data_IF_644473039598
#
_entry.id   IF_644473039598
#
_cell.length_a   1.000
_cell.length_b   1.000
_cell.length_c   1.000
_cell.angle_alpha   90.00
_cell.angle_beta   90.00
_cell.angle_gamma   90.00
#
_symmetry.space_group_name_H-M   'P 1'
#
loop_
_entity.id
_entity.type
_entity.pdbx_description
1 polymer ?
#
# COMPACT_ATOMS: atom_id res chain seq x y z
N UNK A 1 4.96 6.59 1.42
CA UNK A 1 5.93 5.72 2.29
C UNK A 1 7.37 6.14 1.81
N UNK A 2 7.82 6.50 2.91
CA UNK A 2 9.76 7.30 2.48
C UNK A 2 10.41 5.86 2.97
N UNK A 3 11.15 5.57 2.03
CA UNK A 3 12.41 4.26 2.18
C UNK A 3 13.61 5.30 2.38
N UNK A 4 15.11 5.07 2.51
CA UNK A 4 16.40 4.71 2.68
C UNK A 4 16.88 4.38 1.79
N UNK A 5 16.54 4.84 0.64
CA UNK A 5 17.56 3.99 -0.75
C UNK A 5 16.89 4.78 -1.59
N UNK A 6 17.87 5.14 -2.83
CA UNK A 6 17.53 5.91 -4.27
C UNK A 6 16.33 5.21 -4.97
N UNK A 7 16.14 6.20 -6.33
CA UNK A 7 14.85 6.16 -6.98
C UNK A 7 15.66 4.55 -7.26
N UNK A 8 16.42 4.57 -7.91
CA UNK A 8 17.37 3.52 -9.21
C UNK A 8 17.51 2.51 -8.19
N UNK A 9 17.73 2.37 -7.51
CA UNK A 9 17.79 0.96 -6.26
C UNK A 9 16.41 0.54 -5.98
N UNK A 10 15.23 1.29 -5.69
CA UNK A 10 14.05 0.90 -5.40
C UNK A 10 13.36 0.76 -6.87
N UNK A 11 13.72 0.89 -8.12
CA UNK A 11 12.53 0.73 -9.27
C UNK A 11 12.87 -0.91 -10.11
N UNK A 12 13.73 -1.72 -9.43
CA UNK A 12 13.92 -2.84 -9.84
C UNK A 12 13.10 -3.82 -9.19
N UNK A 13 13.27 -3.15 -7.51
CA UNK A 13 12.29 -3.75 -6.37
C UNK A 13 10.86 -3.51 -6.22
N UNK A 14 9.97 -2.25 -6.92
CA UNK A 14 8.91 -2.06 -6.99
C UNK A 14 8.15 -3.12 -6.84
N UNK A 15 8.19 -4.24 -7.85
CA UNK A 15 7.02 -5.70 -8.26
C UNK A 15 7.25 -6.10 -6.78
N UNK A 16 8.47 -6.59 -6.08
CA UNK A 16 8.48 -7.35 -5.13
C UNK A 16 8.07 -6.58 -3.84
N UNK A 17 8.10 -5.27 -3.86
CA UNK A 17 7.40 -4.42 -2.66
C UNK A 17 6.07 -4.05 -2.63
N UNK A 18 5.57 -4.07 -4.06
CA UNK A 18 4.27 -4.37 -4.03
C UNK A 18 3.92 -5.63 -3.48
N UNK A 19 4.50 -6.80 -3.93
CA UNK A 19 3.46 -8.34 -2.98
C UNK A 19 3.69 -8.48 -1.41
N UNK A 20 5.05 -7.50 -0.94
CA UNK A 20 5.39 -7.40 0.55
C UNK A 20 4.57 -6.86 1.26
N UNK A 21 4.06 -5.88 0.85
CA UNK A 21 2.76 -4.72 1.70
C UNK A 21 1.55 -5.19 0.89
N UNK A 22 1.52 -6.44 -0.08
CA UNK A 22 -0.23 -7.10 -0.37
C UNK A 22 -0.33 -8.35 1.01
N UNK A 23 1.00 -8.96 1.12
CA UNK A 23 1.09 -10.19 2.33
C UNK A 23 0.83 -9.58 3.40
N UNK A 24 0.93 -8.07 3.74
CA UNK A 24 1.22 -7.49 5.66
C UNK A 24 0.37 -7.05 5.82
N UNK A 25 -0.70 -6.53 4.69
CA UNK A 25 -2.12 -6.22 4.29
C UNK A 25 -2.87 -6.90 4.26
N UNK A 26 -2.67 -8.43 4.11
CA UNK A 26 -3.88 -9.88 3.48
C UNK A 26 -4.89 -8.79 2.64
N UNK A 27 -4.62 -8.61 1.46
CA UNK A 27 -5.02 -8.17 0.20
C UNK A 27 -4.74 -9.12 -0.73
N UNK A 28 -4.97 -8.74 -2.30
CA UNK A 28 -4.51 -9.12 -2.97
C UNK A 28 -3.31 -8.43 -4.10
N UNK A 29 -1.98 -8.94 -4.24
CA UNK A 29 -1.09 -7.95 -5.15
C UNK A 29 -1.71 -7.07 -6.46
N UNK A 30 -2.81 -7.90 -6.82
CA UNK A 30 -3.20 -6.93 -7.77
C UNK A 30 -4.09 -5.53 -7.75
N UNK A 31 -4.71 -5.71 -6.24
CA UNK A 31 -5.38 -4.66 -5.17
C UNK A 31 -4.14 -3.35 -5.06
N UNK A 32 -2.95 -3.46 -4.62
CA UNK A 32 -1.61 -2.81 -4.58
C UNK A 32 -1.20 -1.94 -5.78
N UNK A 33 -1.32 -0.63 -6.36
CA UNK A 33 -1.05 0.32 -7.19
C UNK A 33 0.02 1.06 -6.79
N UNK A 34 1.06 0.84 -7.51
CA UNK A 34 1.86 2.33 -7.18
C UNK A 34 1.83 3.02 -8.28
N UNK A 35 1.58 4.73 -7.32
CA UNK A 35 1.01 5.64 -8.48
C UNK A 35 1.96 6.55 -8.37
N UNK A 36 2.92 6.70 -7.83
CA UNK A 36 4.07 7.69 -8.01
C UNK A 36 4.81 7.31 -7.09
N UNK A 37 6.19 7.56 -7.39
CA UNK A 37 7.91 7.49 -6.97
C UNK A 37 8.65 8.85 -7.29
N UNK A 38 9.07 9.47 -5.84
CA UNK A 38 9.66 10.64 -6.25
C UNK A 38 11.15 10.10 -5.58
N UNK A 39 12.29 10.86 -5.66
CA UNK A 39 13.23 10.85 -4.61
C UNK A 39 14.40 11.84 -4.70
N UNK A 40 14.92 11.95 -3.68
CA UNK A 40 16.01 13.13 -3.32
C UNK A 40 17.39 12.32 -2.74
N UNK A 41 18.12 12.16 -3.18
CA UNK A 41 19.64 11.68 -3.03
C UNK A 41 19.41 10.30 -2.38
N UNK A 42 19.47 9.52 -0.95
CA UNK A 42 19.14 8.63 -0.87
C UNK A 42 18.10 8.13 -0.27
N UNK A 43 16.64 9.16 -0.74
CA UNK A 43 15.38 8.90 0.06
C UNK A 43 14.73 8.36 -1.48
N UNK A 44 13.72 7.47 -0.60
CA UNK A 44 12.16 7.60 -2.20
C UNK A 44 11.27 7.80 -1.41
N UNK A 45 10.05 8.32 -2.08
CA UNK A 45 9.20 8.63 -1.59
C UNK A 45 7.95 7.60 -2.43
N UNK A 46 7.57 6.72 -2.29
CA UNK A 46 6.42 6.08 -2.80
C UNK A 46 5.29 6.46 -2.31
N UNK A 47 4.47 6.31 -3.09
CA UNK A 47 3.34 6.31 -3.10
C UNK A 47 2.25 5.09 -3.45
N UNK A 48 1.28 4.84 -3.00
CA UNK A 48 0.69 3.57 -3.12
C UNK A 48 -0.49 3.35 -2.95
N UNK A 49 -1.91 2.65 -3.65
CA UNK A 49 -2.93 2.99 -3.57
C UNK A 49 -3.25 1.34 -3.71
N UNK A 50 -4.59 0.92 -2.77
CA UNK A 50 -5.31 -0.20 -2.51
C UNK A 50 -6.08 -0.05 -3.06
N UNK A 51 -6.76 -0.92 -4.20
CA UNK A 51 -7.80 -1.01 -4.76
C UNK A 51 -8.74 -2.02 -4.27
N UNK A 52 -10.29 -1.89 -3.90
CA UNK A 52 -11.14 -2.65 -4.13
C UNK A 52 -11.04 -3.78 -5.02
N UNK A 53 -10.79 -5.17 -4.22
CA UNK A 53 -10.85 -6.33 -5.43
C UNK A 53 -12.56 -6.45 -5.99
N UNK A 54 -12.84 -5.91 -6.88
CA UNK A 54 -14.24 -5.63 -8.04
C UNK A 54 -15.46 -5.69 -7.20
N UNK A 55 -16.04 -4.11 -6.84
CA UNK A 55 -17.01 -4.60 -6.37
C UNK A 55 -18.54 -4.70 -7.95
N UNK A 56 -18.67 -5.79 -8.29
CA UNK A 56 -19.70 -6.09 -8.92
C UNK A 56 -20.82 -6.34 -7.78
N UNK A 57 -22.01 -5.05 -7.89
CA UNK A 57 -23.12 -4.84 -7.62
C UNK A 57 -22.96 -4.53 -5.93
N UNK A 58 -22.62 -3.29 -5.13
CA UNK A 58 -23.60 -2.67 -3.93
C UNK A 58 -24.70 -3.05 -3.89
N UNK A 59 -24.50 -4.54 -3.22
CA UNK A 59 -26.09 -5.05 -2.59
C UNK A 59 -25.09 -4.63 -1.23
N UNK A 60 -26.47 -4.68 -0.23
CA UNK A 60 -26.19 -3.92 1.30
C UNK A 60 -25.23 -4.84 2.17
N UNK A 61 -25.06 -6.17 1.79
CA UNK A 61 -23.98 -6.69 2.07
C UNK A 61 -22.70 -6.58 2.00
N UNK A 62 -22.49 -6.33 0.72
CA UNK A 62 -21.03 -6.22 0.11
C UNK A 62 -20.51 -4.83 0.49
N UNK A 63 -21.18 -3.59 1.44
CA UNK A 63 -21.02 -2.65 1.86
C UNK A 63 -20.33 -2.78 3.53
N UNK A 64 -20.84 -3.85 3.99
CA UNK A 64 -19.91 -3.63 5.43
C UNK A 64 -18.90 -4.54 5.07
N UNK A 65 -19.04 -5.34 4.35
CA UNK A 65 -17.64 -6.48 3.72
C UNK A 65 -16.72 -5.31 3.67
N UNK A 66 -16.67 -4.72 2.87
CA UNK A 66 -15.59 -3.29 2.33
C UNK A 66 -15.66 -2.72 3.34
N UNK A 67 -16.11 -2.11 4.23
CA UNK A 67 -15.74 -1.05 5.55
C UNK A 67 -15.04 -2.14 6.55
N UNK A 68 -15.49 -3.35 6.90
CA UNK A 68 -14.52 -4.28 7.65
C UNK A 68 -13.44 -4.17 7.20
N UNK A 69 -13.45 -4.80 5.94
CA UNK A 69 -11.83 -5.16 4.89
C UNK A 69 -11.00 -3.90 4.86
N UNK A 70 -11.51 -2.25 4.60
CA UNK A 70 -10.87 -1.47 5.08
C UNK A 70 -10.18 -0.79 6.23
N UNK A 71 -11.14 -1.19 7.51
CA UNK A 71 -10.64 -1.20 9.20
C UNK A 71 -9.95 -2.10 9.34
N UNK A 72 -9.84 -3.29 8.70
CA UNK A 72 -8.38 -4.49 8.72
C UNK A 72 -6.99 -3.86 8.01
N UNK A 73 -7.07 -3.36 6.88
CA UNK A 73 -5.88 -2.40 6.14
C UNK A 73 -5.56 -1.41 7.04
N UNK A 74 -6.35 -0.49 7.18
CA UNK A 74 -5.74 0.79 8.58
C UNK A 74 -5.39 0.44 9.53
N UNK A 75 -5.90 -1.01 10.46
CA UNK A 75 -5.03 -1.39 11.95
C UNK A 75 -3.72 -1.97 11.28
N UNK A 76 -3.89 -2.52 9.99
CA UNK A 76 -2.67 -2.99 10.25
C UNK A 76 -1.47 -2.24 9.35
N UNK A 77 -1.96 -0.97 9.11
CA UNK A 77 -1.03 0.25 8.44
C UNK A 77 -0.33 1.05 9.80
N UNK A 78 -1.26 1.36 10.58
CA UNK A 78 -1.15 1.89 11.74
C UNK A 78 -0.67 1.26 13.00
N UNK A 79 -0.63 -0.50 12.99
CA UNK A 79 0.00 -1.05 14.20
C UNK A 79 1.35 -1.46 13.78
N UNK A 80 1.72 -0.48 12.70
CA UNK A 80 3.17 -1.42 12.19
C UNK A 80 3.47 -2.61 11.65
N UNK A 81 2.57 -2.99 11.33
CA UNK A 81 2.38 -4.45 10.58
C UNK A 81 3.04 -4.88 9.39
N UNK A 82 3.39 -3.47 8.86
CA UNK A 82 4.07 -3.97 7.69
C UNK A 82 5.58 -3.82 7.40
N UNK A 83 6.32 -4.62 7.24
CA UNK A 83 7.36 -5.44 7.81
C UNK A 83 7.94 -5.29 6.33
N UNK A 84 8.75 -4.64 6.35
CA UNK A 84 10.26 -4.68 4.84
C UNK A 84 11.30 -5.25 5.10
N UNK A 85 11.57 -6.18 4.54
CA UNK A 85 13.25 -6.63 4.58
C UNK A 85 13.85 -5.75 4.42
N UNK A 86 15.32 -5.49 5.05
CA UNK A 86 16.57 -4.75 5.30
C UNK A 86 16.85 -4.08 4.14
N UNK A 87 16.68 -5.02 2.88
CA UNK A 87 17.25 -4.88 1.38
C UNK A 87 16.46 -2.94 1.28
N UNK A 88 15.50 -2.99 1.73
CA UNK A 88 14.71 -1.71 1.79
C UNK A 88 14.74 -0.87 2.38
N UNK A 89 16.14 -0.70 3.32
CA UNK A 89 16.57 -0.08 4.31
C UNK A 89 15.50 0.50 5.14
N UNK A 90 15.65 1.88 5.69
CA UNK A 90 14.82 2.40 6.77
C UNK A 90 13.97 2.51 5.94
N UNK A 91 12.15 2.71 6.76
CA UNK A 91 10.84 3.55 6.26
C UNK A 91 9.94 3.59 7.14
N UNK A 92 8.81 4.73 6.15
CA UNK A 92 8.25 5.21 7.63
C UNK A 92 6.96 5.03 6.88
N UNK A 93 5.81 5.00 7.23
CA UNK A 93 4.52 5.51 6.55
C UNK A 93 4.37 6.88 6.67
N UNK A 94 4.47 7.89 6.04
CA UNK A 94 4.13 9.52 6.31
C UNK A 94 2.86 9.86 6.41
N UNK A 95 1.84 8.67 5.91
CA UNK A 95 0.67 9.70 5.93
C UNK A 95 -0.17 8.80 5.00
N UNK A 96 -1.85 8.54 4.83
CA UNK A 96 -2.30 7.56 4.55
C UNK A 96 -3.73 8.02 4.86
N UNK A 97 -4.61 8.03 3.56
CA UNK A 97 -6.14 8.56 3.18
C UNK A 97 -6.39 7.34 2.40
N UNK A 98 -8.03 7.45 2.94
CA UNK A 98 -9.13 7.08 2.33
C UNK A 98 -9.93 8.21 1.25
N UNK A 99 -10.05 6.98 0.22
CA UNK A 99 -10.82 8.17 -1.01
C UNK A 99 -11.95 7.65 -1.09
N UNK A 100 -12.95 8.21 -1.52
CA UNK A 100 -14.76 7.53 -1.82
C UNK A 100 -14.17 7.43 -3.44
N UNK A 101 -15.14 6.04 -3.57
CA UNK A 101 -15.46 5.97 -5.14
C UNK A 101 -15.76 6.95 -5.68
N UNK A 102 -15.15 7.45 -7.16
CA UNK A 102 -15.27 8.74 -8.09
C UNK A 102 -16.74 7.53 -8.54
N UNK A 103 -17.85 8.46 -8.38
CA UNK A 103 -18.89 7.92 -9.05
C UNK A 103 -19.47 8.61 -10.33
#
# INVERSE_FOLDING_TARGET
MSLSMNVSDLVPHISELAVLIARDLDVNVSQVKVMNFEGEGNISLIKWGILPSNPSGFISGTAAMFMAHSQGIISRLTEHRVHLPENFGSYKLVEWKVEPPSG
#
